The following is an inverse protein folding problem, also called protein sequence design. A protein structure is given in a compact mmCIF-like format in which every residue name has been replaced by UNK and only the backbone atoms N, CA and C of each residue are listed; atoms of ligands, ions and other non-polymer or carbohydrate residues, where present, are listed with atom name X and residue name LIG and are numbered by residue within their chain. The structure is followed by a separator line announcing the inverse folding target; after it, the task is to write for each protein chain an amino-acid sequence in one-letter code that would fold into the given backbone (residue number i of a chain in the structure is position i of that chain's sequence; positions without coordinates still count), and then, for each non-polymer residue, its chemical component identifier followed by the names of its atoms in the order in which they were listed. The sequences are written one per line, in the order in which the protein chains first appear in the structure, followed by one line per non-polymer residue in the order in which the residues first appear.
data_IF_328246541815
#
_entry.id   IF_328246541815
#
_cell.length_a   1.000
_cell.length_b   1.000
_cell.length_c   1.000
_cell.angle_alpha   90.00
_cell.angle_beta   90.00
_cell.angle_gamma   90.00
#
_symmetry.space_group_name_H-M   'P 1'
#
loop_
_entity.id
_entity.type
_entity.pdbx_description
1 polymer ?
#
# COMPACT_ATOMS: atom_id res chain seq x y z
N UNK A 1 -1.37 -6.18 16.18
CA UNK A 1 -1.90 -5.07 15.95
C UNK A 1 -3.53 -5.08 16.42
N UNK A 2 -4.60 -5.72 15.39
CA UNK A 2 -5.58 -5.49 15.69
C UNK A 2 -6.41 -5.25 17.27
N UNK A 3 -5.60 -6.42 18.02
CA UNK A 3 -6.29 -5.98 19.80
C UNK A 3 -5.87 -5.26 20.15
N UNK A 4 -4.79 -4.50 20.07
CA UNK A 4 -4.40 -3.53 20.30
C UNK A 4 -4.69 -1.97 20.04
N UNK A 5 -5.26 -1.82 18.72
CA UNK A 5 -6.26 -0.85 18.30
C UNK A 5 -7.70 -0.96 19.12
N UNK A 6 -8.14 -2.13 19.55
CA UNK A 6 -9.68 -2.31 20.15
C UNK A 6 -9.49 -2.27 21.29
N UNK A 7 -8.25 -2.58 22.08
CA UNK A 7 -8.05 -1.91 23.47
C UNK A 7 -8.01 -0.63 23.92
N UNK A 8 -7.15 0.34 23.31
CA UNK A 8 -7.20 1.51 22.69
C UNK A 8 -8.55 2.32 22.49
N UNK A 9 -9.03 1.91 21.31
CA UNK A 9 -10.40 2.36 21.35
C UNK A 9 -11.46 0.86 21.03
N UNK A 10 -12.39 0.40 21.37
CA UNK A 10 -13.33 -0.31 21.23
C UNK A 10 -14.34 -0.52 20.17
N UNK A 11 -14.22 1.18 19.36
CA UNK A 11 -15.77 1.30 18.42
C UNK A 11 -14.24 2.16 17.62
N UNK A 12 -13.51 1.58 17.39
CA UNK A 12 -12.09 2.04 16.17
C UNK A 12 -13.32 0.96 14.72
N UNK A 13 -13.45 1.85 13.82
CA UNK A 13 -13.93 1.38 12.51
C UNK A 13 -12.29 1.36 11.83
N UNK A 14 -11.88 0.05 11.55
CA UNK A 14 -10.90 -0.98 10.79
C UNK A 14 -11.10 -1.50 9.58
N UNK A 15 -10.40 -0.53 8.69
CA UNK A 15 -10.38 -1.06 7.07
C UNK A 15 -8.91 -1.91 6.95
N UNK A 16 -8.60 -2.99 6.50
CA UNK A 16 -7.54 -3.78 6.26
C UNK A 16 -7.48 -3.77 4.76
N UNK A 17 -6.64 -2.53 4.35
CA UNK A 17 -5.92 -2.06 2.68
C UNK A 17 -4.61 -3.28 2.57
N UNK A 18 -5.02 -3.83 1.62
CA UNK A 18 -4.16 -4.86 1.05
C UNK A 18 -3.53 -4.43 -0.01
N UNK A 19 -2.17 -3.63 -0.19
CA UNK A 19 -0.76 -2.93 -0.66
C UNK A 19 -0.58 -4.07 -1.58
N UNK A 20 -1.34 -4.20 -2.91
CA UNK A 20 -1.24 -4.79 -4.06
C UNK A 20 -0.34 -4.30 -4.65
N UNK A 21 -0.16 -2.82 -5.36
CA UNK A 21 0.62 -2.38 -5.96
C UNK A 21 0.29 -2.70 -6.81
N UNK A 22 0.99 -2.77 -8.46
CA UNK A 22 0.33 -2.88 -9.64
C UNK A 22 0.62 -4.61 -10.19
N UNK A 23 0.28 -5.61 -8.57
CA UNK A 23 -0.06 -6.63 -8.79
C UNK A 23 -0.91 -7.44 -8.80
N UNK A 24 -1.58 -8.86 -9.45
CA UNK A 24 -2.81 -8.81 -9.52
C UNK A 24 -3.18 -9.11 -7.96
N UNK A 25 -4.91 -9.02 -7.51
CA UNK A 25 -5.40 -9.08 -6.35
C UNK A 25 -5.05 -10.29 -5.91
N UNK A 26 -5.12 -10.11 -4.37
CA UNK A 26 -4.98 -11.23 -3.10
C UNK A 26 -6.21 -12.00 -3.35
N UNK A 27 -5.90 -13.88 -3.25
CA UNK A 27 -7.36 -14.20 -3.49
C UNK A 27 -7.80 -14.46 -2.09
N UNK A 28 -8.74 -14.59 -1.91
CA UNK A 28 -9.49 -15.40 -0.38
C UNK A 28 -8.56 -16.23 0.24
N UNK A 29 -8.14 -17.38 -0.54
CA UNK A 29 -7.27 -18.73 0.25
C UNK A 29 -6.04 -17.70 0.79
N UNK A 30 -5.04 -17.09 0.17
CA UNK A 30 -3.82 -16.27 0.49
C UNK A 30 -4.63 -15.43 1.49
N UNK A 31 -5.69 -14.58 1.32
CA UNK A 31 -6.18 -13.72 3.00
C UNK A 31 -5.88 -14.94 4.45
N UNK A 32 -7.03 -15.93 3.80
CA UNK A 32 -6.62 -16.85 4.90
C UNK A 32 -6.05 -17.35 5.55
N UNK A 33 -4.96 -17.73 4.72
CA UNK A 33 -3.56 -18.02 5.10
C UNK A 33 -2.48 -17.12 5.92
N UNK A 34 -2.73 -15.79 5.20
CA UNK A 34 -2.43 -14.45 5.96
C UNK A 34 -2.84 -14.61 7.49
N UNK A 35 -3.84 -13.90 7.39
CA UNK A 35 -4.52 -13.32 8.82
C UNK A 35 -5.63 -14.55 9.48
N UNK A 36 -5.91 -15.90 9.29
CA UNK A 36 -6.57 -16.77 10.05
C UNK A 36 -8.60 -16.42 9.27
N UNK A 37 -8.95 -17.60 9.21
CA UNK A 37 -10.60 -17.28 8.84
C UNK A 37 -11.23 -16.48 9.94
N UNK A 38 -10.90 -16.54 10.70
CA UNK A 38 -11.62 -15.43 12.23
C UNK A 38 -11.40 -13.79 11.54
N UNK A 39 -10.40 -13.57 11.23
CA UNK A 39 -10.04 -12.46 10.74
C UNK A 39 -10.86 -11.77 9.21
N UNK A 40 -10.73 -12.60 8.16
CA UNK A 40 -10.99 -13.16 7.35
C UNK A 40 -12.85 -12.58 7.36
N UNK A 41 -13.16 -13.32 8.83
CA UNK A 41 -14.96 -13.43 8.31
C UNK A 41 -15.42 -12.61 9.00
N UNK A 42 -15.06 -11.20 10.27
CA UNK A 42 -15.41 -10.69 10.57
C UNK A 42 -14.20 -9.07 10.26
N UNK A 43 -13.48 -8.78 10.15
CA UNK A 43 -13.35 -7.50 9.66
C UNK A 43 -13.42 -7.20 7.85
N UNK A 44 -13.34 -5.57 8.15
CA UNK A 44 -13.12 -4.96 6.96
C UNK A 44 -12.37 -4.90 6.29
N UNK A 45 -11.96 -6.00 5.01
CA UNK A 45 -10.68 -6.03 3.94
C UNK A 45 -11.33 -5.85 2.53
N UNK A 46 -10.56 -4.67 2.34
CA UNK A 46 -10.40 -4.30 0.82
C UNK A 46 -8.97 -4.83 -0.06
N UNK A 47 -9.31 -4.95 -1.14
CA UNK A 47 -7.59 -5.43 -2.05
C UNK A 47 -7.85 -3.93 -2.89
N UNK A 48 -6.37 -3.20 -2.55
CA UNK A 48 -6.50 -2.24 -3.88
C UNK A 48 -5.99 -2.89 -5.23
N UNK A 49 -6.87 -1.79 -6.04
CA UNK A 49 -6.37 -2.03 -7.62
C UNK A 49 -6.34 -1.20 -8.17
N UNK A 50 -4.82 -0.97 -8.33
CA UNK A 50 -4.11 0.28 -8.98
C UNK A 50 -4.74 0.72 -10.37
N UNK A 51 -5.46 -0.01 -11.40
CA UNK A 51 -6.15 0.28 -12.26
C UNK A 51 -7.75 0.93 -12.14
N UNK A 52 -7.74 0.84 -10.73
CA UNK A 52 -9.58 1.33 -10.30
C UNK A 52 -9.28 2.94 -10.12
N UNK A 53 -9.67 3.36 -11.33
CA UNK A 53 -9.34 5.11 -11.00
C UNK A 53 -10.30 5.79 -9.65
N UNK A 54 -12.00 5.15 -10.30
CA UNK A 54 -13.00 5.66 -8.78
C UNK A 54 -12.10 5.65 -7.58
N UNK A 55 -11.46 4.64 -7.19
CA UNK A 55 -11.31 4.59 -5.96
C UNK A 55 -10.36 5.16 -5.66
N UNK A 56 -9.18 6.00 -6.52
CA UNK A 56 -8.39 7.08 -6.24
C UNK A 56 -8.58 8.43 -6.30
N UNK A 57 -7.85 9.00 -5.07
CA UNK A 57 -7.87 10.45 -4.66
C UNK A 57 -6.51 11.14 -5.19
N UNK A 58 -6.26 12.21 -5.84
CA UNK A 58 -5.04 12.98 -5.61
C UNK A 58 -5.02 13.62 -4.19
N UNK A 59 -3.40 13.48 -3.89
CA UNK A 59 -3.52 13.89 -3.03
C UNK A 59 -2.20 15.01 -2.73
N UNK A 60 -1.41 14.93 -3.85
CA UNK A 60 -0.35 16.03 -4.42
C UNK A 60 0.16 15.79 -5.58
N UNK A 61 1.37 16.26 -5.90
CA UNK A 61 2.21 15.92 -6.73
C UNK A 61 3.91 15.91 -6.27
N UNK A 62 4.30 14.67 -6.73
CA UNK A 62 5.55 13.92 -6.76
C UNK A 62 6.56 15.39 -7.26
N UNK A 63 7.85 15.31 -6.74
CA UNK A 63 8.94 16.23 -6.70
C UNK A 63 9.31 16.63 -7.96
N UNK A 64 9.08 15.33 -8.83
CA UNK A 64 9.26 14.98 -10.25
C UNK A 64 8.27 15.64 -11.28
N UNK A 65 7.24 15.94 -10.71
CA UNK A 65 6.10 16.48 -11.55
C UNK A 65 4.74 15.76 -11.87
N UNK A 66 4.84 14.27 -11.28
CA UNK A 66 3.91 13.40 -11.67
C UNK A 66 2.66 13.78 -10.78
N UNK A 67 1.49 13.28 -11.55
CA UNK A 67 0.28 13.40 -9.92
C UNK A 67 0.70 12.00 -8.79
N UNK A 68 0.50 12.33 -7.62
CA UNK A 68 0.46 11.84 -6.31
C UNK A 68 -1.08 11.22 -6.28
N UNK A 69 -1.25 10.03 -6.66
CA UNK A 69 -2.90 9.40 -6.43
C UNK A 69 -2.50 7.90 -5.81
N UNK A 70 -3.48 8.05 -4.73
CA UNK A 70 -3.59 6.73 -3.73
C UNK A 70 -4.92 6.36 -3.40
N UNK A 71 -5.20 5.47 -3.54
CA UNK A 71 -6.42 5.16 -2.97
C UNK A 71 -7.06 5.61 -1.71
N UNK A 72 -8.35 6.28 -1.70
CA UNK A 72 -9.53 7.01 -0.98
C UNK A 72 -9.55 6.72 0.44
N UNK A 73 -9.53 4.85 0.53
CA UNK A 73 -9.73 4.86 1.97
C UNK A 73 -8.42 4.72 2.91
N UNK A 74 -7.23 4.95 2.25
CA UNK A 74 -6.03 5.30 2.59
C UNK A 74 -5.98 7.02 3.42
N UNK A 75 -6.16 7.30 1.91
CA UNK A 75 -6.56 9.12 1.97
C UNK A 75 -7.56 9.74 3.13
N UNK A 76 -8.83 9.32 3.27
CA UNK A 76 -9.90 9.91 4.33
C UNK A 76 -9.07 8.89 5.77
N UNK A 77 -8.25 8.24 5.64
CA UNK A 77 -8.48 7.29 7.16
C UNK A 77 -7.69 8.92 8.29
N UNK A 78 -8.33 8.34 9.57
CA UNK A 78 -7.78 9.49 11.09
C UNK A 78 -6.88 8.96 10.72
N UNK A 79 -6.53 7.30 11.32
CA UNK A 79 -5.05 7.15 11.22
C UNK A 79 -4.76 5.74 10.28
N UNK A 80 -3.64 6.13 9.69
CA UNK A 80 -3.08 5.34 8.48
C UNK A 80 -2.00 4.47 9.27
N UNK A 81 -2.02 3.33 9.68
CA UNK A 81 -0.71 2.02 9.85
C UNK A 81 -0.71 0.95 8.82
N UNK A 82 1.21 1.72 8.86
CA UNK A 82 2.02 0.83 7.55
C UNK A 82 2.11 -1.08 8.19
N UNK A 83 1.79 -1.82 7.84
CA UNK A 83 2.46 -2.94 8.50
C UNK A 83 3.11 -4.20 7.35
N UNK A 84 4.37 -4.34 7.28
CA UNK A 84 4.81 -5.33 6.17
C UNK A 84 5.88 -6.18 6.38
N UNK A 85 6.64 -6.94 5.64
CA UNK A 85 7.80 -7.36 5.86
C UNK A 85 9.01 -6.27 4.76
N UNK A 86 10.10 -6.40 5.61
CA UNK A 86 11.35 -5.36 5.19
C UNK A 86 12.51 -6.46 4.84
N UNK A 87 12.35 -6.13 3.23
CA UNK A 87 13.76 -7.05 2.56
C UNK A 87 14.32 -6.10 1.59
N UNK A 88 15.58 -6.14 1.18
CA UNK A 88 16.21 -5.65 0.38
C UNK A 88 15.53 -5.74 -1.07
N UNK A 89 15.46 -5.09 -1.92
CA UNK A 89 14.71 -4.29 -2.82
C UNK A 89 15.91 -4.15 -4.37
N UNK A 90 15.80 -5.12 -5.24
CA UNK A 90 17.36 -4.18 -6.41
C UNK A 90 17.11 -2.84 -7.01
N UNK A 91 16.08 -2.52 -6.67
CA UNK A 91 16.31 -0.57 -7.05
C UNK A 91 15.62 0.26 -5.98
N UNK A 92 14.80 -0.35 -5.25
CA UNK A 92 13.99 0.64 -4.41
C UNK A 92 14.42 0.35 -3.07
N UNK A 93 15.74 -0.11 -2.70
CA UNK A 93 16.18 -0.03 -1.34
C UNK A 93 15.82 -1.64 -0.75
N UNK A 94 14.66 -0.79 -0.42
CA UNK A 94 13.82 -2.33 0.44
C UNK A 94 12.67 -1.76 0.37
N UNK A 95 12.12 -3.00 0.39
CA UNK A 95 10.23 -3.50 0.53
C UNK A 95 9.83 -2.75 2.20
N UNK A 96 8.55 -2.28 2.57
CA UNK A 96 7.71 -2.42 3.55
C UNK A 96 7.78 -0.83 3.40
N UNK A 97 7.31 -0.44 4.90
CA UNK A 97 7.65 1.10 5.08
C UNK A 97 7.11 1.66 3.97
N UNK A 98 7.51 3.20 3.58
CA UNK A 98 6.51 3.94 2.88
C UNK A 98 6.46 2.90 1.36
N UNK A 99 7.16 2.18 1.06
CA UNK A 99 6.44 1.64 -0.17
C UNK A 99 5.13 0.64 0.08
N UNK A 100 4.64 0.29 1.25
CA UNK A 100 3.07 0.14 1.29
C UNK A 100 2.14 1.46 0.50
N UNK A 101 2.84 2.89 0.63
CA UNK A 101 1.85 3.39 0.13
C UNK A 101 2.27 4.02 -1.14
N UNK A 102 3.77 4.06 -1.79
CA UNK A 102 3.99 3.82 -2.74
C UNK A 102 5.33 2.96 -3.39
N UNK A 103 5.03 1.79 -4.31
CA UNK A 103 3.74 1.67 -5.10
C UNK A 103 2.36 1.17 -4.48
N UNK A 104 2.68 0.62 -3.46
CA UNK A 104 1.67 -0.12 -2.39
C UNK A 104 0.13 0.19 -2.61
N UNK A 105 0.01 1.06 -2.59
CA UNK A 105 -1.75 1.57 -2.97
C UNK A 105 -1.88 3.21 -3.39
N UNK A 106 -0.96 2.95 -4.83
CA UNK A 106 -0.83 4.18 -5.38
C UNK A 106 -1.95 3.69 -7.11
N UNK A 107 -2.22 4.60 -7.30
CA UNK A 107 -2.74 4.55 -9.12
C UNK A 107 -1.82 4.36 -9.60
N UNK A 108 -2.12 3.42 -10.74
CA UNK A 108 -1.07 2.75 -12.10
C UNK A 108 -0.65 4.00 -12.61
N UNK A 109 -1.05 4.91 -13.08
CA UNK A 109 -0.04 6.37 -13.45
C UNK A 109 0.87 6.68 -12.28
N UNK A 110 0.97 6.75 -11.00
CA UNK A 110 1.77 7.24 -10.33
C UNK A 110 2.90 6.30 -10.00
N UNK A 111 2.55 5.26 -9.69
CA UNK A 111 3.46 4.15 -10.14
C UNK A 111 4.03 4.06 -11.35
N UNK A 112 3.79 3.77 -12.56
CA UNK A 112 4.90 4.32 -13.73
C UNK A 112 5.31 5.70 -13.92
N UNK A 113 4.59 6.73 -13.86
CA UNK A 113 5.76 7.52 -12.95
C UNK A 113 7.08 7.86 -12.43
N UNK A 114 6.88 7.04 -11.23
CA UNK A 114 7.88 6.72 -10.11
C UNK A 114 8.92 5.93 -10.53
N UNK A 115 8.28 4.53 -11.61
CA UNK A 115 9.07 3.45 -11.86
C UNK A 115 9.47 3.49 -13.09
N UNK A 116 10.03 5.16 -13.60
CA UNK A 116 10.46 4.95 -15.41
C UNK A 116 12.36 4.72 -15.14
N UNK A 117 12.26 4.40 -16.00
CA UNK A 117 13.81 4.07 -16.70
C UNK A 117 14.93 5.01 -15.81
N UNK A 118 14.79 6.23 -15.84
CA UNK A 118 15.83 7.12 -15.49
C UNK A 118 15.79 6.92 -13.78
N UNK A 119 14.70 6.96 -13.17
CA UNK A 119 15.00 6.68 -11.89
C UNK A 119 15.44 5.20 -11.78
N UNK A 120 14.76 4.08 -12.36
CA UNK A 120 15.66 2.74 -11.99
C UNK A 120 17.25 2.70 -12.16
N UNK A 121 17.75 3.48 -13.51
CA UNK A 121 19.00 3.24 -13.73
C UNK A 121 19.57 4.33 -12.95
N UNK A 122 19.21 5.01 -11.77
CA UNK A 122 19.89 6.03 -10.89
C UNK A 122 21.24 5.03 -10.37
N UNK A 123 22.31 5.86 -10.15
CA UNK A 123 23.00 5.66 -9.33
C UNK A 123 22.71 5.32 -7.52
N UNK A 124 21.65 5.97 -7.41
CA UNK A 124 21.02 5.44 -6.02
C UNK A 124 19.78 5.46 -5.94
N UNK A 125 19.49 4.32 -6.67
CA UNK A 125 18.48 3.57 -7.07
C UNK A 125 18.73 2.22 -6.65
N UNK A 126 19.44 1.77 -5.08
CA UNK A 126 19.51 0.29 -4.82
C UNK A 126 19.48 -0.15 -3.70
N UNK A 127 19.88 -1.37 -3.29
CA UNK A 127 20.04 -1.20 -1.69
C UNK A 127 21.22 -0.66 -0.80
N UNK A 128 21.15 0.09 0.25
CA UNK A 128 22.45 0.64 1.05
C UNK A 128 22.97 2.12 0.60
N UNK A 129 22.39 2.52 -0.18
CA UNK A 129 22.49 4.20 -0.50
C UNK A 129 21.18 5.24 0.24
#
# INVERSE_FOLDING_TARGET
MLAAIRRGNPKANVTILIATGCHRGTTKAELIEKFGEEIVAREQIVIHDCAEEDAMVTIGTLPSGGALRINRIAANADLLISEGFIEPHFFAGFSGGRKSVLPGIAAKETVFWNHNADFIASAFARTGI
#
